data_IF_904180339396
#
_entry.id   IF_904180339396
#
_cell.length_a   1.000
_cell.length_b   1.000
_cell.length_c   1.000
_cell.angle_alpha   90.00
_cell.angle_beta   90.00
_cell.angle_gamma   90.00
#
_symmetry.space_group_name_H-M   'P 1'
#
loop_
_entity.id
_entity.type
_entity.pdbx_description
1 polymer ?
#
# COMPACT_ATOMS: atom_id res chain seq x y z
N UNK A 1 -22.52 3.32 -24.38
CA UNK A 1 -21.24 4.03 -25.13
C UNK A 1 -21.68 5.61 -24.08
N UNK A 2 -19.72 6.01 -23.74
CA UNK A 2 -20.46 7.31 -23.34
C UNK A 2 -19.64 8.77 -24.20
N UNK A 3 -20.42 9.63 -24.34
CA UNK A 3 -20.26 10.85 -24.98
C UNK A 3 -18.97 11.28 -23.85
N UNK A 4 -18.45 12.71 -24.67
CA UNK A 4 -17.43 13.43 -24.27
C UNK A 4 -17.74 13.72 -22.80
N UNK A 5 -18.79 14.46 -22.47
CA UNK A 5 -19.44 14.72 -21.40
C UNK A 5 -19.82 14.03 -19.98
N UNK A 6 -19.71 12.70 -19.99
CA UNK A 6 -19.94 11.60 -19.61
C UNK A 6 -18.77 11.35 -19.02
N UNK A 7 -17.59 11.44 -20.31
CA UNK A 7 -16.12 11.11 -19.79
C UNK A 7 -15.55 12.24 -19.01
N UNK A 8 -15.58 13.27 -19.58
CA UNK A 8 -15.56 14.01 -18.66
C UNK A 8 -16.09 14.36 -16.91
N UNK A 9 -17.22 14.00 -17.00
CA UNK A 9 -17.37 13.62 -15.24
C UNK A 9 -16.94 12.32 -14.63
N UNK A 10 -16.30 11.72 -15.44
CA UNK A 10 -15.00 10.67 -14.65
C UNK A 10 -13.83 11.13 -14.89
N UNK A 11 -13.20 12.36 -15.44
CA UNK A 11 -11.99 12.88 -15.01
C UNK A 11 -11.90 13.89 -14.30
N UNK A 12 -12.97 14.59 -14.04
CA UNK A 12 -12.67 16.06 -13.74
C UNK A 12 -12.74 16.04 -12.13
N UNK A 13 -11.95 17.32 -11.83
CA UNK A 13 -11.67 17.24 -10.12
C UNK A 13 -10.76 16.50 -9.95
N UNK A 14 -9.69 15.90 -10.31
CA UNK A 14 -9.26 14.42 -10.29
C UNK A 14 -7.52 15.24 -10.78
N UNK A 15 -6.46 14.63 -9.89
CA UNK A 15 -5.14 14.43 -9.88
C UNK A 15 -4.68 13.32 -10.76
N UNK A 16 -4.50 13.31 -11.80
CA UNK A 16 -4.36 12.38 -12.64
C UNK A 16 -2.50 12.05 -12.92
N UNK A 17 -2.15 11.04 -12.21
CA UNK A 17 0.07 11.31 -12.19
C UNK A 17 0.36 10.05 -13.19
N UNK A 18 1.25 10.44 -13.95
CA UNK A 18 1.97 10.02 -15.03
C UNK A 18 2.74 8.54 -13.87
N UNK A 19 2.46 7.67 -14.12
CA UNK A 19 3.09 6.02 -13.75
C UNK A 19 3.30 5.24 -14.62
N UNK A 20 4.79 4.24 -14.43
CA UNK A 20 5.33 3.17 -15.29
C UNK A 20 4.94 1.66 -14.22
N UNK A 21 4.64 0.74 -14.98
CA UNK A 21 4.77 -0.40 -14.34
C UNK A 21 5.35 -2.01 -15.41
N UNK A 22 5.95 -2.25 -14.89
CA UNK A 22 6.91 -3.59 -15.36
C UNK A 22 5.47 -4.44 -15.78
N UNK A 23 5.71 -5.62 -16.78
CA UNK A 23 4.34 -6.23 -16.94
C UNK A 23 4.24 -7.13 -15.80
N UNK A 24 3.21 -7.86 -15.69
CA UNK A 24 2.81 -8.71 -14.72
C UNK A 24 2.62 -8.50 -13.19
N UNK A 25 3.92 -8.48 -13.01
CA UNK A 25 4.00 -8.64 -10.97
C UNK A 25 4.92 -7.31 -9.95
N UNK A 26 5.02 -6.24 -11.29
CA UNK A 26 5.92 -4.95 -9.86
C UNK A 26 4.80 -3.67 -9.84
N UNK A 27 5.69 -3.25 -8.52
CA UNK A 27 4.66 -2.17 -7.90
C UNK A 27 4.90 -0.95 -9.24
N UNK A 28 3.67 0.14 -9.36
CA UNK A 28 4.26 1.00 -10.08
C UNK A 28 5.07 2.10 -9.74
N UNK A 29 6.38 2.80 -11.05
CA UNK A 29 7.13 3.22 -10.50
C UNK A 29 6.73 5.12 -11.00
N UNK A 30 6.83 5.98 -10.51
CA UNK A 30 6.70 7.38 -10.19
C UNK A 30 7.25 7.80 -11.14
N UNK A 31 7.16 8.80 -12.23
CA UNK A 31 8.45 9.39 -13.39
C UNK A 31 8.58 10.57 -12.74
N UNK A 32 9.66 10.08 -12.31
CA UNK A 32 10.67 11.53 -11.41
C UNK A 32 11.31 12.08 -12.69
N UNK A 33 10.63 13.69 -12.95
CA UNK A 33 11.73 14.38 -13.43
C UNK A 33 12.80 14.89 -12.71
N UNK A 34 13.88 14.54 -13.37
CA UNK A 34 15.05 14.96 -12.53
C UNK A 34 15.45 16.52 -12.15
N UNK A 35 14.86 16.88 -11.59
CA UNK A 35 14.93 18.47 -10.94
C UNK A 35 17.06 18.66 -10.52
N UNK A 36 17.32 19.70 -10.61
CA UNK A 36 18.61 20.12 -10.55
C UNK A 36 19.05 19.53 -9.08
N UNK A 37 20.13 18.79 -8.62
CA UNK A 37 20.77 18.43 -7.59
C UNK A 37 20.36 18.79 -6.41
N UNK A 38 19.95 20.41 -5.93
CA UNK A 38 19.32 20.40 -4.56
C UNK A 38 18.15 20.16 -3.89
N UNK A 39 17.25 20.11 -4.87
CA UNK A 39 15.94 19.31 -4.57
C UNK A 39 15.62 17.94 -4.44
N UNK A 40 15.90 16.94 -2.98
CA UNK A 40 15.72 15.74 -3.28
C UNK A 40 14.25 15.41 -3.23
N UNK A 41 13.38 16.28 -4.66
CA UNK A 41 11.80 16.05 -4.18
C UNK A 41 12.20 15.31 -5.52
N UNK A 42 11.42 14.01 -5.11
CA UNK A 42 10.80 12.95 -6.70
C UNK A 42 9.69 13.78 -6.93
N UNK A 43 10.26 14.51 -8.28
CA UNK A 43 9.07 15.63 -9.03
C UNK A 43 8.26 14.62 -9.99
N UNK A 44 7.19 14.67 -9.84
CA UNK A 44 6.38 13.64 -10.69
C UNK A 44 5.07 14.41 -12.26
N UNK A 45 5.29 14.01 -12.72
CA UNK A 45 4.44 14.76 -13.79
C UNK A 45 2.59 13.99 -13.98
N UNK A 46 2.17 15.06 -13.50
CA UNK A 46 0.22 15.04 -13.74
C UNK A 46 -0.25 15.98 -14.39
N UNK A 47 -1.72 15.55 -14.41
CA UNK A 47 -2.63 16.61 -14.89
C UNK A 47 -4.02 16.51 -14.68
N UNK A 48 -4.63 17.69 -15.09
CA UNK A 48 -6.03 17.87 -14.34
C UNK A 48 -6.64 18.16 -15.84
N UNK A 49 -8.02 17.40 -16.07
CA UNK A 49 -8.82 17.87 -17.29
C UNK A 49 -9.32 18.97 -16.79
N UNK A 50 -9.88 19.71 -17.65
CA UNK A 50 -10.78 20.62 -18.36
C UNK A 50 -12.22 20.47 -19.10
N UNK A 51 -13.32 20.99 -18.97
CA UNK A 51 -14.72 20.76 -19.67
C UNK A 51 -13.88 21.21 -21.33
N UNK A 52 -13.37 21.86 -21.74
CA UNK A 52 -13.24 23.22 -22.65
C UNK A 52 -12.05 22.04 -23.49
N UNK A 53 -11.39 20.56 -22.98
CA UNK A 53 -10.07 20.26 -23.33
C UNK A 53 -8.79 20.79 -23.04
N UNK A 54 -8.70 21.47 -22.00
CA UNK A 54 -7.45 21.93 -21.91
C UNK A 54 -6.87 20.94 -21.08
N UNK A 55 -5.76 20.46 -20.47
CA UNK A 55 -4.98 20.25 -19.34
C UNK A 55 -4.03 20.96 -18.99
N UNK A 56 -4.29 21.00 -17.39
CA UNK A 56 -3.76 21.96 -16.57
C UNK A 56 -2.37 20.89 -15.57
N UNK A 57 -1.24 21.47 -16.12
CA UNK A 57 -0.24 20.56 -14.94
C UNK A 57 0.17 21.25 -13.36
N UNK A 58 -0.69 21.02 -12.74
CA UNK A 58 -0.63 21.48 -10.93
C UNK A 58 0.74 21.68 -10.03
N UNK A 59 1.57 21.04 -11.33
CA UNK A 59 3.30 20.84 -10.12
C UNK A 59 3.96 22.23 -11.00
N UNK A 60 4.75 22.40 -10.13
CA UNK A 60 5.80 23.53 -10.81
C UNK A 60 7.19 22.83 -11.75
N UNK A 61 6.87 21.82 -12.52
CA UNK A 61 7.72 21.04 -13.11
C UNK A 61 8.24 22.43 -14.18
N UNK A 62 9.38 22.21 -14.36
CA UNK A 62 10.32 22.86 -15.46
C UNK A 62 10.13 22.16 -16.92
N UNK A 63 9.45 21.37 -16.72
CA UNK A 63 8.79 20.83 -18.09
C UNK A 63 7.68 20.29 -18.77
N UNK A 64 6.98 20.41 -19.14
CA UNK A 64 5.49 20.01 -19.35
C UNK A 64 5.90 18.86 -20.98
N UNK A 65 5.59 17.97 -20.66
CA UNK A 65 5.78 16.88 -22.20
C UNK A 65 4.78 17.34 -23.56
N UNK A 66 5.43 17.74 -24.49
CA UNK A 66 4.91 18.64 -25.89
C UNK A 66 3.49 17.43 -26.29
N UNK A 67 3.37 16.43 -25.88
CA UNK A 67 2.09 15.62 -26.11
C UNK A 67 1.42 15.68 -25.12
N UNK A 68 0.87 16.45 -24.32
CA UNK A 68 0.02 16.50 -23.57
C UNK A 68 -0.14 18.23 -23.42
N UNK A 69 -0.79 18.73 -24.55
CA UNK A 69 -1.38 19.99 -24.84
C UNK A 69 -2.86 20.04 -24.25
N UNK A 70 -3.47 19.35 -25.10
CA UNK A 70 -4.99 19.28 -24.85
C UNK A 70 -5.26 17.69 -24.80
N UNK A 71 -6.66 17.61 -24.62
CA UNK A 71 -7.48 16.31 -24.75
C UNK A 71 -8.87 16.34 -25.44
N UNK A 72 -9.19 15.36 -25.35
CA UNK A 72 -10.18 14.82 -26.54
C UNK A 72 -10.52 13.99 -26.76
N UNK A 73 -11.82 13.16 -26.72
CA UNK A 73 -12.80 11.89 -26.48
C UNK A 73 -13.10 11.30 -27.86
N UNK A 74 -12.83 10.36 -28.50
CA UNK A 74 -13.18 9.58 -29.84
C UNK A 74 -14.18 9.24 -29.17
N UNK A 75 -15.54 8.80 -29.64
CA UNK A 75 -16.16 8.08 -28.81
C UNK A 75 -17.18 7.31 -29.64
N UNK A 76 -16.66 6.61 -30.97
CA UNK A 76 -16.39 5.54 -31.81
C UNK A 76 -15.39 4.35 -31.11
N UNK A 77 -14.70 4.79 -30.59
CA UNK A 77 -13.70 3.75 -30.18
C UNK A 77 -12.77 3.79 -28.68
N UNK A 78 -13.90 4.71 -27.52
CA UNK A 78 -14.32 4.89 -26.65
C UNK A 78 -12.66 4.96 -25.74
N UNK A 79 -12.05 5.93 -26.44
CA UNK A 79 -10.59 6.53 -26.34
C UNK A 79 -10.73 8.19 -25.85
N UNK A 80 -9.79 8.06 -24.82
CA UNK A 80 -9.35 9.67 -24.47
C UNK A 80 -7.88 9.71 -25.44
N UNK A 81 -8.08 10.83 -26.39
CA UNK A 81 -6.95 11.59 -27.11
C UNK A 81 -6.23 12.56 -26.50
N UNK A 82 -5.30 12.71 -26.20
CA UNK A 82 -4.08 13.58 -25.83
C UNK A 82 -3.37 14.44 -27.25
N UNK A 83 -3.62 15.61 -27.52
CA UNK A 83 -3.12 16.26 -28.68
C UNK A 83 -1.84 17.31 -28.12
N UNK A 84 -0.73 17.23 -29.10
CA UNK A 84 0.26 17.74 -28.83
C UNK A 84 0.22 19.55 -28.47
N UNK A 85 0.93 20.10 -28.17
CA UNK A 85 0.55 21.95 -28.48
C UNK A 85 0.99 22.61 -30.09
N UNK A 86 1.26 21.38 -30.97
CA UNK A 86 1.29 21.83 -31.96
C UNK A 86 0.15 20.98 -32.92
N UNK A 87 -0.94 20.56 -32.24
CA UNK A 87 -2.08 20.01 -32.62
C UNK A 87 -2.27 18.68 -33.52
N UNK A 88 -0.99 18.24 -33.55
CA UNK A 88 -0.90 16.75 -33.83
C UNK A 88 -1.19 15.42 -33.19
N UNK A 89 -1.79 14.39 -33.63
CA UNK A 89 -2.06 13.18 -32.56
C UNK A 89 -0.95 13.18 -31.99
N UNK A 90 -0.62 12.48 -30.60
CA UNK A 90 0.65 11.51 -30.47
C UNK A 90 0.13 10.64 -29.47
N UNK A 91 -0.69 10.66 -28.72
CA UNK A 91 -1.16 9.58 -27.55
C UNK A 91 -2.68 9.26 -27.21
N UNK A 92 -3.14 7.85 -27.13
CA UNK A 92 -4.28 7.32 -26.54
C UNK A 92 -4.41 6.75 -25.15
N UNK A 93 -5.32 6.75 -24.84
CA UNK A 93 -5.66 5.98 -23.35
C UNK A 93 -6.99 5.71 -23.33
N UNK A 94 -7.31 4.55 -22.55
CA UNK A 94 -8.48 4.07 -21.93
C UNK A 94 -9.30 4.99 -21.26
N UNK A 95 -10.25 4.49 -21.15
CA UNK A 95 -11.09 4.93 -20.30
C UNK A 95 -10.47 4.57 -18.43
N UNK A 96 -10.90 5.41 -17.94
CA UNK A 96 -10.45 5.41 -15.96
C UNK A 96 -11.00 3.77 -15.95
N UNK A 97 -9.95 2.78 -15.36
CA UNK A 97 -10.92 1.51 -14.61
C UNK A 97 -9.73 1.38 -13.68
N UNK A 98 -10.43 0.38 -12.26
CA UNK A 98 -10.02 0.20 -11.20
C UNK A 98 -8.89 -0.91 -11.55
N UNK A 99 -7.70 -0.31 -10.99
CA UNK A 99 -6.88 -1.22 -10.93
C UNK A 99 -7.04 -2.47 -9.54
N UNK A 100 -6.16 -3.31 -9.93
CA UNK A 100 -6.48 -4.75 -9.01
C UNK A 100 -5.78 -4.73 -7.48
N UNK A 101 -4.93 -3.78 -7.48
CA UNK A 101 -3.69 -2.90 -6.18
C UNK A 101 -4.41 -1.74 -6.03
N UNK A 102 -4.34 -1.66 -4.79
CA UNK A 102 -4.28 -0.40 -3.63
C UNK A 102 -5.83 0.61 -4.00
N UNK A 103 -6.16 0.73 -2.75
CA UNK A 103 -8.01 0.95 -2.42
C UNK A 103 -8.46 1.90 -3.28
N UNK A 104 -9.83 1.83 -4.10
CA UNK A 104 -10.34 2.86 -4.85
C UNK A 104 -9.53 3.58 -5.71
N UNK A 105 -8.25 2.53 -5.88
CA UNK A 105 -7.22 3.37 -6.90
C UNK A 105 -7.80 3.24 -8.72
N UNK A 106 -7.96 4.09 -9.38
CA UNK A 106 -8.04 3.88 -10.80
C UNK A 106 -7.22 4.79 -11.95
N UNK A 107 -7.18 3.99 -13.33
CA UNK A 107 -6.80 4.12 -14.08
C UNK A 107 -6.85 4.48 -15.44
N UNK A 108 -6.01 5.53 -16.29
CA UNK A 108 -5.85 5.49 -17.58
C UNK A 108 -5.02 4.92 -18.27
N UNK A 109 -5.02 3.89 -18.69
CA UNK A 109 -4.17 3.44 -19.50
C UNK A 109 -3.68 3.85 -20.94
N UNK A 110 -2.28 4.71 -20.79
CA UNK A 110 -2.10 5.12 -22.20
C UNK A 110 -2.04 3.68 -23.40
N UNK A 111 -2.32 3.59 -24.47
CA UNK A 111 -2.26 2.73 -25.54
C UNK A 111 -1.30 2.61 -26.32
N UNK A 112 -0.98 4.30 -26.50
CA UNK A 112 0.43 4.37 -27.80
C UNK A 112 1.59 3.27 -27.07
N UNK A 113 2.37 2.81 -27.72
CA UNK A 113 3.82 2.13 -27.15
C UNK A 113 4.66 3.41 -27.66
N UNK A 114 5.57 3.13 -26.64
CA UNK A 114 7.15 3.96 -26.95
C UNK A 114 8.19 2.76 -27.59
N UNK A 115 8.66 2.83 -28.64
CA UNK A 115 9.22 2.29 -29.31
C UNK A 115 10.43 1.43 -28.18
N UNK A 116 10.76 0.10 -27.88
CA UNK A 116 11.16 -0.54 -27.39
C UNK A 116 11.28 0.01 -25.65
N UNK A 117 10.39 0.27 -25.17
CA UNK A 117 9.46 0.34 -23.86
C UNK A 117 8.18 -0.88 -23.63
N UNK A 118 8.83 -1.64 -22.76
CA UNK A 118 7.79 -2.98 -22.53
C UNK A 118 7.33 -2.59 -21.32
N UNK A 119 7.42 -1.25 -20.70
CA UNK A 119 6.89 -0.80 -19.25
C UNK A 119 5.03 -0.58 -19.34
N UNK A 120 4.23 -0.57 -19.08
CA UNK A 120 2.64 -0.15 -18.88
C UNK A 120 2.92 1.06 -18.30
N UNK A 121 2.49 2.11 -19.42
CA UNK A 121 2.06 3.60 -18.96
C UNK A 121 1.07 3.77 -18.46
N UNK A 122 0.63 4.51 -18.08
CA UNK A 122 -0.88 5.01 -16.84
C UNK A 122 -0.88 5.79 -15.89
N UNK A 123 -1.72 6.40 -16.63
CA UNK A 123 -2.29 7.74 -15.71
C UNK A 123 -3.49 7.59 -14.46
N UNK A 124 -2.77 7.39 -13.17
CA UNK A 124 -3.65 6.57 -12.22
C UNK A 124 -3.93 8.08 -10.95
N UNK A 125 -5.09 8.08 -10.55
CA UNK A 125 -5.59 8.33 -9.81
C UNK A 125 -5.93 8.21 -8.39
N UNK A 126 -5.32 8.63 -7.14
CA UNK A 126 -5.66 8.25 -5.73
C UNK A 126 -6.30 9.24 -5.07
N UNK A 127 -7.58 9.13 -5.05
CA UNK A 127 -8.64 9.89 -4.34
C UNK A 127 -8.30 10.60 -3.41
N UNK A 128 -7.29 9.76 -2.23
CA UNK A 128 -6.24 10.71 -1.27
C UNK A 128 -5.92 12.02 -2.06
N UNK A 129 -5.95 12.31 -3.12
CA UNK A 129 -4.88 13.15 -3.63
C UNK A 129 -5.71 14.54 -3.93
N UNK A 130 -6.75 13.96 -4.20
CA UNK A 130 -7.75 14.81 -5.00
C UNK A 130 -8.69 15.88 -3.64
N UNK A 131 -8.12 16.04 -2.15
CA UNK A 131 -8.20 16.63 -1.65
C UNK A 131 -7.26 17.98 -1.51
N UNK A 132 -8.11 19.31 -1.63
CA UNK A 132 -7.69 20.20 -1.10
C UNK A 132 -6.42 20.41 0.17
N UNK A 133 -7.02 19.46 1.24
CA UNK A 133 -6.06 19.21 2.31
C UNK A 133 -6.66 18.09 3.11
N UNK A 134 -5.68 17.01 3.65
CA UNK A 134 -6.25 15.93 4.20
C UNK A 134 -6.73 16.17 6.16
N UNK A 135 -7.71 16.72 6.29
CA UNK A 135 -8.11 17.07 7.00
C UNK A 135 -8.92 16.26 8.08
N UNK A 136 -9.00 14.79 8.04
CA UNK A 136 -8.72 13.92 8.23
C UNK A 136 -7.98 12.49 7.50
N UNK A 137 -7.62 11.79 8.40
CA UNK A 137 -7.04 10.44 7.83
C UNK A 137 -7.88 9.51 8.09
N UNK A 138 -8.88 9.05 7.20
CA UNK A 138 -9.65 8.24 7.94
C UNK A 138 -9.21 7.01 7.81
N UNK A 139 -8.82 5.98 8.93
CA UNK A 139 -8.40 4.93 9.22
C UNK A 139 -9.63 3.50 8.39
N UNK A 140 -10.16 3.79 7.43
CA UNK A 140 -11.29 3.55 6.61
C UNK A 140 -10.03 2.20 5.76
N UNK A 141 -9.27 1.53 5.92
CA UNK A 141 -8.36 0.74 5.68
C UNK A 141 -8.32 -0.47 6.27
N UNK A 142 -9.18 -1.42 5.74
CA UNK A 142 -9.62 -2.75 7.11
C UNK A 142 -8.07 -3.40 7.01
N UNK A 143 -6.82 -3.27 6.06
CA UNK A 143 -5.81 -3.78 6.08
C UNK A 143 -4.52 -2.74 7.20
N UNK A 144 -4.13 -3.54 8.15
CA UNK A 144 -2.76 -2.57 8.57
C UNK A 144 -1.56 -3.35 9.39
N UNK A 145 -0.38 -3.12 8.85
CA UNK A 145 1.06 -3.54 8.85
C UNK A 145 1.68 -2.68 10.15
N UNK A 146 2.04 -3.79 11.31
CA UNK A 146 2.41 -2.87 12.46
C UNK A 146 4.30 -3.12 12.25
N UNK A 147 5.06 -2.17 12.73
CA UNK A 147 6.47 -2.15 12.36
C UNK A 147 6.75 -1.12 13.38
N UNK A 148 7.84 -1.52 14.05
CA UNK A 148 8.55 -1.02 15.19
C UNK A 148 9.51 0.35 14.62
N UNK A 149 9.79 1.63 15.13
CA UNK A 149 10.44 2.48 14.83
C UNK A 149 11.76 2.45 13.98
N UNK A 150 12.22 1.69 15.00
CA UNK A 150 13.57 1.21 14.78
C UNK A 150 13.92 0.59 13.06
N UNK A 151 13.57 -0.07 12.77
CA UNK A 151 13.15 -1.01 11.76
C UNK A 151 12.58 -0.20 10.54
N UNK A 152 11.67 0.68 10.99
CA UNK A 152 10.99 1.49 9.87
C UNK A 152 11.95 2.15 8.61
N UNK A 153 11.76 1.34 7.28
CA UNK A 153 12.31 2.28 6.03
C UNK A 153 11.12 2.69 5.58
N UNK A 154 10.95 4.07 5.09
CA UNK A 154 9.94 5.04 4.19
C UNK A 154 10.22 4.21 2.87
N UNK A 155 10.97 3.46 2.26
CA UNK A 155 10.96 2.17 1.24
C UNK A 155 9.61 1.28 0.98
N UNK A 156 9.43 0.91 2.40
CA UNK A 156 8.50 -0.69 2.91
C UNK A 156 7.16 0.73 2.97
N UNK A 157 6.77 1.70 3.71
CA UNK A 157 5.53 2.62 3.31
C UNK A 157 5.06 3.04 1.74
N UNK A 158 5.82 2.98 0.81
CA UNK A 158 5.39 3.22 -0.59
C UNK A 158 4.53 1.95 -0.89
N UNK A 159 5.96 0.65 -0.80
CA UNK A 159 5.23 -0.48 -1.19
C UNK A 159 3.75 -0.89 -0.77
N UNK A 160 3.58 -0.98 0.55
CA UNK A 160 2.82 -1.15 1.53
C UNK A 160 0.99 -0.40 1.42
N UNK A 161 1.07 0.96 0.90
CA UNK A 161 0.63 1.44 0.46
C UNK A 161 -0.20 1.15 -0.76
N UNK A 162 0.36 0.95 -1.88
CA UNK A 162 -0.12 0.05 -3.05
C UNK A 162 -0.72 -1.21 -2.99
N UNK A 163 -0.32 -1.81 -1.77
CA UNK A 163 -0.92 -2.89 -1.52
C UNK A 163 -2.35 -3.04 -0.41
N UNK A 164 -2.55 -2.02 0.12
CA UNK A 164 -3.59 -0.99 0.23
C UNK A 164 -3.63 -1.12 2.19
N UNK A 165 -2.31 -1.43 2.27
CA UNK A 165 -2.20 -1.52 3.71
C UNK A 165 -2.18 0.01 4.53
N UNK A 166 -2.48 0.32 5.63
CA UNK A 166 -1.94 1.00 6.82
C UNK A 166 -0.46 0.98 7.16
N UNK A 167 0.22 1.80 7.69
CA UNK A 167 1.68 1.59 8.38
C UNK A 167 1.11 1.97 10.04
N UNK A 168 1.51 1.46 10.91
CA UNK A 168 1.38 1.47 12.41
C UNK A 168 2.80 1.57 12.43
N UNK A 169 3.40 2.48 13.14
CA UNK A 169 4.93 2.68 13.18
C UNK A 169 4.51 2.63 15.04
N UNK A 170 5.48 1.38 15.62
CA UNK A 170 5.44 1.38 17.08
C UNK A 170 6.50 2.24 17.98
N UNK A 171 6.92 2.83 19.13
CA UNK A 171 7.26 3.55 18.92
C UNK A 171 8.29 2.51 20.21
N UNK A 172 7.82 1.64 20.74
CA UNK A 172 8.42 1.06 22.04
C UNK A 172 8.28 -0.51 21.45
N UNK A 173 9.57 -0.81 20.60
CA UNK A 173 9.67 -2.13 20.04
C UNK A 173 10.50 -2.53 20.33
N UNK A 174 11.32 -2.61 21.03
CA UNK A 174 12.76 -2.83 21.71
C UNK A 174 12.55 -4.09 22.11
N UNK A 175 11.50 -4.42 22.97
CA UNK A 175 10.83 -5.81 23.00
C UNK A 175 9.48 -6.18 23.10
N UNK A 176 9.82 -7.27 22.48
CA UNK A 176 8.36 -8.16 22.06
C UNK A 176 6.98 -8.24 22.23
N UNK A 177 7.40 -8.36 23.58
CA UNK A 177 5.91 -8.22 24.74
C UNK A 177 5.41 -7.05 24.71
N UNK A 178 6.17 -5.77 24.81
CA UNK A 178 5.87 -4.60 24.86
C UNK A 178 4.98 -3.85 23.15
N UNK A 179 6.01 -4.54 22.38
CA UNK A 179 5.52 -4.42 21.22
C UNK A 179 4.07 -5.00 21.04
N UNK A 180 4.03 -5.80 20.81
CA UNK A 180 2.57 -7.02 20.82
C UNK A 180 1.97 -6.18 21.86
N UNK A 181 1.99 -5.59 23.23
CA UNK A 181 1.25 -4.78 24.07
C UNK A 181 0.32 -3.53 23.17
N UNK A 182 1.08 -2.50 22.86
CA UNK A 182 0.98 -1.63 21.87
C UNK A 182 0.18 -1.76 20.61
N UNK A 183 0.41 -2.92 19.92
CA UNK A 183 -0.71 -3.05 18.83
C UNK A 183 -1.85 -4.03 19.30
N UNK A 184 -1.84 -4.46 20.78
CA UNK A 184 -3.00 -5.34 21.03
C UNK A 184 -4.16 -4.03 21.45
N UNK A 185 -3.81 -2.72 21.99
CA UNK A 185 -4.07 -1.52 22.70
C UNK A 185 -4.82 -0.75 21.49
N UNK A 186 -3.83 -0.31 20.14
CA UNK A 186 -4.20 -0.06 18.56
C UNK A 186 -5.47 -0.92 18.60
N UNK A 187 -5.35 -1.86 18.47
CA UNK A 187 -6.34 -2.58 17.33
C UNK A 187 -7.95 -2.73 18.62
N UNK A 188 -7.66 -2.94 19.66
CA UNK A 188 -8.96 -2.56 20.78
C UNK A 188 -9.76 -0.97 20.24
N UNK A 189 -8.80 -0.19 20.04
CA UNK A 189 -9.53 1.08 20.02
C UNK A 189 -9.74 1.26 18.45
N UNK A 190 -9.59 0.47 17.03
CA UNK A 190 -9.77 0.15 16.07
C UNK A 190 -10.47 -0.66 15.57
N UNK A 191 -11.65 -1.10 15.75
CA UNK A 191 -12.63 -2.30 15.24
C UNK A 191 -12.81 -3.01 14.11
N UNK A 192 -12.77 -1.44 13.08
CA UNK A 192 -12.75 -2.07 11.61
C UNK A 192 -11.45 -2.31 11.32
N UNK A 193 -10.34 -2.95 11.97
CA UNK A 193 -8.91 -3.64 11.33
C UNK A 193 -9.48 -4.63 11.08
N UNK A 194 -9.53 -4.93 9.98
CA UNK A 194 -9.57 -6.90 9.79
C UNK A 194 -8.53 -7.91 9.47
N UNK A 195 -7.76 -7.23 8.78
CA UNK A 195 -6.79 -7.68 8.12
C UNK A 195 -4.94 -7.22 9.06
N UNK A 196 -4.13 -7.97 9.47
CA UNK A 196 -3.53 -7.64 10.20
C UNK A 196 -1.86 -8.29 9.66
N UNK A 197 -0.89 -7.45 10.00
CA UNK A 197 0.31 -8.05 9.62
C UNK A 197 1.15 -7.35 11.20
N UNK A 198 2.35 -8.21 11.82
CA UNK A 198 3.27 -7.73 12.65
C UNK A 198 4.48 -7.82 12.33
N UNK A 199 5.23 -7.09 11.64
CA UNK A 199 6.43 -7.54 12.03
C UNK A 199 7.25 -6.61 11.92
N UNK A 200 8.58 -7.24 13.03
CA UNK A 200 9.37 -6.31 13.13
C UNK A 200 10.69 -6.32 12.16
N UNK A 201 10.67 -6.97 10.88
CA UNK A 201 11.42 -6.10 9.68
C UNK A 201 10.92 -5.62 8.69
N UNK A 202 11.96 -5.12 8.00
CA UNK A 202 11.06 -3.97 7.00
C UNK A 202 10.67 -5.10 5.20
N UNK A 203 9.56 -6.16 6.08
CA UNK A 203 9.19 -7.15 4.64
C UNK A 203 7.73 -6.84 4.27
N UNK A 204 7.58 -7.18 2.95
CA UNK A 204 6.34 -6.23 1.85
C UNK A 204 5.50 -7.65 1.64
N UNK A 205 5.98 -8.50 1.62
CA UNK A 205 5.36 -9.78 1.73
C UNK A 205 4.28 -10.16 2.56
N UNK A 206 2.98 -10.53 2.08
CA UNK A 206 2.18 -10.73 3.09
C UNK A 206 1.16 -11.79 2.33
N UNK A 207 0.88 -12.42 3.98
CA UNK A 207 0.17 -13.96 3.67
C UNK A 207 -0.77 -13.91 4.65
N UNK A 208 -1.90 -13.77 4.17
CA UNK A 208 -3.30 -14.09 5.09
C UNK A 208 -3.81 -15.30 4.84
N UNK A 209 -4.49 -15.93 6.03
CA UNK A 209 -4.73 -17.27 6.04
C UNK A 209 -6.24 -17.33 6.46
N UNK A 210 -7.12 -18.45 6.53
CA UNK A 210 -8.36 -18.77 7.15
C UNK A 210 -8.53 -17.77 8.66
N UNK A 211 -10.10 -17.24 8.93
CA UNK A 211 -11.03 -16.79 9.91
C UNK A 211 -10.12 -16.80 11.56
N UNK A 212 -9.50 -17.89 11.23
CA UNK A 212 -8.75 -18.62 13.08
C UNK A 212 -7.68 -18.79 12.72
N UNK A 213 -7.02 -18.85 11.62
CA UNK A 213 -5.74 -19.19 11.41
C UNK A 213 -4.61 -18.10 11.90
N UNK A 214 -3.60 -18.43 12.44
CA UNK A 214 -2.54 -17.32 12.04
C UNK A 214 -1.10 -17.86 10.91
N UNK A 215 -0.75 -16.85 10.63
CA UNK A 215 0.62 -17.88 9.49
C UNK A 215 2.26 -16.73 10.52
N UNK A 216 3.09 -17.46 10.71
CA UNK A 216 4.03 -17.17 11.37
C UNK A 216 4.87 -17.59 10.55
N UNK A 217 5.98 -16.63 10.41
CA UNK A 217 7.55 -17.14 9.36
C UNK A 217 8.47 -18.10 9.96
N UNK A 218 8.19 -19.20 9.24
CA UNK A 218 9.05 -20.31 9.64
C UNK A 218 10.86 -19.82 9.68
N UNK A 219 11.40 -20.62 10.77
CA UNK A 219 12.38 -20.58 11.00
C UNK A 219 13.20 -21.71 12.08
N UNK A 220 14.10 -22.60 11.17
CA UNK A 220 14.52 -24.15 12.19
C UNK A 220 13.10 -25.07 12.50
N UNK A 221 12.26 -24.64 11.22
CA UNK A 221 11.03 -25.54 11.60
C UNK A 221 10.01 -25.41 12.90
N UNK A 222 10.45 -24.33 13.07
CA UNK A 222 9.71 -23.34 14.87
C UNK A 222 8.84 -22.01 13.43
N UNK A 223 7.93 -21.50 14.50
CA UNK A 223 7.82 -20.32 14.49
C UNK A 223 8.06 -19.10 14.73
N UNK A 224 8.82 -18.31 14.43
CA UNK A 224 9.52 -17.09 14.37
C UNK A 224 8.64 -16.01 14.80
N UNK A 225 8.73 -15.30 15.67
CA UNK A 225 7.81 -14.20 16.37
C UNK A 225 7.93 -12.64 15.47
N UNK A 226 9.28 -12.68 15.21
CA UNK A 226 9.17 -11.22 14.08
C UNK A 226 8.75 -11.20 12.92
N UNK A 227 8.06 -12.22 12.56
CA UNK A 227 6.61 -12.08 11.57
C UNK A 227 5.57 -12.61 12.08
N UNK A 228 4.03 -12.52 12.58
CA UNK A 228 2.73 -12.93 12.36
C UNK A 228 2.01 -11.85 11.22
N UNK A 229 0.90 -12.77 10.68
CA UNK A 229 -0.24 -12.31 10.33
C UNK A 229 -1.39 -13.24 10.15
N UNK A 230 -2.76 -12.39 10.24
CA UNK A 230 -3.91 -13.26 9.94
C UNK A 230 -5.09 -12.39 9.96
N UNK A 231 -6.19 -12.96 10.99
CA UNK A 231 -7.34 -11.67 10.45
C UNK A 231 -7.55 -11.00 12.07
N UNK A 232 -8.17 -10.28 12.31
CA UNK A 232 -8.57 -9.66 13.52
C UNK A 232 -8.79 -10.52 14.88
N UNK A 233 -9.56 -11.58 14.61
CA UNK A 233 -10.26 -12.42 14.98
C UNK A 233 -8.87 -13.05 16.13
N UNK A 234 -7.97 -14.01 15.06
CA UNK A 234 -6.78 -14.51 15.77
C UNK A 234 -5.70 -14.09 16.28
N UNK A 235 -5.83 -12.79 15.58
CA UNK A 235 -4.47 -12.35 16.01
C UNK A 235 -4.96 -11.56 17.65
N UNK A 236 -6.47 -11.04 17.71
CA UNK A 236 -7.05 -11.00 18.81
C UNK A 236 -6.45 -11.76 20.10
N UNK A 237 -7.37 -12.81 19.73
CA UNK A 237 -7.21 -14.31 20.70
C UNK A 237 -5.75 -14.19 20.93
N UNK A 238 -5.17 -14.40 20.07
CA UNK A 238 -3.59 -14.70 20.19
C UNK A 238 -2.63 -13.60 21.44
N UNK A 239 -2.76 -12.09 20.89
CA UNK A 239 -2.41 -11.10 22.26
C UNK A 239 -2.81 -11.43 23.69
N UNK A 240 -4.83 -11.79 23.07
CA UNK A 240 -4.49 -11.58 24.89
C UNK A 240 -4.32 -12.73 25.33
N UNK A 241 -4.12 -14.14 24.77
CA UNK A 241 -3.28 -15.43 25.27
C UNK A 241 -2.03 -14.79 25.77
N UNK A 242 -1.05 -14.42 25.09
CA UNK A 242 0.23 -13.97 25.41
C UNK A 242 0.30 -12.76 26.75
N UNK A 243 -0.25 -12.01 26.26
CA UNK A 243 -0.12 -10.77 27.78
C UNK A 243 -0.79 -10.78 28.58
N UNK A 244 -1.81 -12.39 28.51
CA UNK A 244 -2.25 -12.93 29.82
C UNK A 244 -1.06 -13.82 30.55
N UNK A 245 -0.38 -14.51 29.95
CA UNK A 245 0.35 -15.65 30.30
C UNK A 245 1.70 -14.78 30.60
N UNK A 246 2.14 -13.75 30.01
CA UNK A 246 3.12 -12.70 30.68
C UNK A 246 2.81 -12.14 31.97
N UNK A 247 1.58 -11.54 32.31
CA UNK A 247 0.94 -11.30 32.99
C UNK A 247 1.22 -12.31 34.66
N UNK A 248 0.47 -13.73 34.28
CA UNK A 248 0.69 -14.52 35.54
C UNK A 248 2.04 -14.68 35.71
N UNK A 249 3.00 -14.72 34.40
CA UNK A 249 4.83 -14.99 35.10
C UNK A 249 5.24 -13.57 35.87
N UNK A 250 4.61 -12.64 36.09
CA UNK A 250 4.99 -11.37 36.80
C UNK A 250 5.08 -12.17 38.11
N UNK A 251 3.66 -12.08 38.32
CA UNK A 251 3.10 -12.74 39.44
C UNK A 251 4.16 -14.04 40.49
N UNK A 252 5.00 -14.92 39.61
CA UNK A 252 5.47 -15.73 40.11
C UNK A 252 7.12 -15.87 40.21
N UNK A 253 7.54 -15.22 41.04
CA UNK A 253 8.83 -14.89 41.48
C UNK A 253 9.66 -15.82 40.94
N UNK A 254 9.47 -16.74 40.97
CA UNK A 254 9.98 -18.28 40.70
C UNK A 254 10.68 -18.42 39.36
N UNK A 255 10.15 -18.13 38.42
CA UNK A 255 10.13 -18.84 37.37
C UNK A 255 11.14 -17.75 36.21
N UNK A 256 11.98 -17.33 35.87
CA UNK A 256 12.95 -16.84 34.77
C UNK A 256 12.35 -17.76 33.59
N UNK A 257 11.64 -17.45 32.96
CA UNK A 257 11.06 -17.96 31.79
C UNK A 257 10.96 -16.99 30.22
N UNK A 258 11.88 -17.64 29.36
CA UNK A 258 12.36 -16.90 28.29
C UNK A 258 10.91 -16.52 27.55
N UNK A 259 10.87 -15.23 26.85
CA UNK A 259 10.07 -15.11 25.65
C UNK A 259 9.53 -15.71 25.16
N UNK A 260 10.59 -16.20 24.07
CA UNK A 260 10.46 -16.99 22.75
C UNK A 260 9.62 -18.94 23.69
N UNK A 261 10.32 -19.09 24.68
CA UNK A 261 9.72 -20.41 25.03
C UNK A 261 7.92 -20.43 25.64
N UNK A 262 8.29 -19.35 26.02
CA UNK A 262 6.59 -18.79 26.24
C UNK A 262 5.72 -18.95 24.96
N UNK A 263 6.30 -18.48 24.24
CA UNK A 263 5.29 -18.23 22.50
C UNK A 263 5.28 -19.71 21.84
N UNK A 264 6.47 -20.33 21.85
CA UNK A 264 6.27 -21.82 21.54
C UNK A 264 5.74 -22.17 22.33
N UNK A 265 5.30 -22.54 23.55
CA UNK A 265 4.86 -23.07 24.24
C UNK A 265 3.19 -22.92 24.44
N UNK A 266 3.04 -21.68 23.87
CA UNK A 266 1.47 -21.11 24.15
C UNK A 266 1.00 -21.56 22.40
N UNK A 267 1.44 -21.22 21.66
CA UNK A 267 1.56 -21.92 20.26
C UNK A 267 1.07 -23.40 19.80
N UNK A 268 2.08 -24.18 20.55
CA UNK A 268 1.99 -25.43 20.40
C UNK A 268 0.77 -26.42 21.36
N UNK A 269 0.41 -25.71 22.08
CA UNK A 269 -0.63 -25.99 23.02
C UNK A 269 -2.28 -25.65 22.73
N UNK A 270 -2.26 -24.09 22.37
CA UNK A 270 -3.68 -23.63 22.48
C UNK A 270 -3.43 -23.36 20.80
N UNK A 271 -2.93 -23.50 19.86
CA UNK A 271 -3.04 -23.12 18.57
C UNK A 271 -3.31 -23.91 17.76
N UNK A 272 -2.58 -25.46 18.40
CA UNK A 272 -1.89 -26.47 17.79
C UNK A 272 -2.33 -26.76 16.28
N UNK A 273 -3.48 -26.77 15.82
CA UNK A 273 -4.15 -26.83 14.35
C UNK A 273 -4.73 -25.28 13.78
N UNK A 274 -3.87 -24.44 14.92
CA UNK A 274 -4.68 -23.14 14.08
C UNK A 274 -3.44 -22.29 13.97
N UNK A 275 -1.81 -22.51 13.23
CA UNK A 275 -1.04 -21.82 12.96
C UNK A 275 -0.85 -22.48 11.51
N UNK A 276 0.12 -21.70 10.85
CA UNK A 276 0.46 -22.57 9.37
C UNK A 276 2.17 -21.51 9.78
N UNK A 277 3.63 -22.77 9.31
CA UNK A 277 4.95 -21.73 9.17
C UNK A 277 4.69 -21.09 7.41
N UNK A 278 5.18 -20.10 7.44
CA UNK A 278 5.25 -19.69 6.17
C UNK A 278 6.81 -19.21 5.71
N UNK A 279 6.98 -19.37 4.66
CA UNK A 279 8.01 -19.05 4.04
C UNK A 279 8.42 -18.20 3.44
N UNK A 280 9.53 -16.61 4.11
CA UNK A 280 9.01 -15.04 3.55
C UNK A 280 10.20 -15.42 2.91
N UNK A 281 10.00 -14.72 1.77
CA UNK A 281 11.39 -14.33 0.67
C UNK A 281 11.71 -13.18 1.08
N UNK A 282 13.32 -12.90 1.12
CA UNK A 282 14.29 -12.20 1.74
C UNK A 282 13.86 -11.58 3.19
N UNK A 283 13.69 -12.54 4.11
CA UNK A 283 13.57 -11.81 5.42
C UNK A 283 15.13 -12.45 6.04
N UNK A 284 15.74 -11.38 5.98
CA UNK A 284 17.60 -11.20 6.37
C UNK A 284 17.68 -9.56 7.10
#
# INVERSE_FOLDING_TARGET
>A
MLDKAQVYQLVRNRIWILQYRKSKFNQPVLLTLIGNKELSDEIFFCIIFHENGRLEVPTTVGFVPAEYGSWDFDEKTQEILFISKDGQFQTVASLPESLPYGDKLVAMQIKTPLPNDARIRMFVNDPHLDHFAITKRSVENHQTYFIPRENFEYSLFGKLRWLGFNVKIIDHGEKLLNFFNEIYEYLIRHPQIEDIVISSNNVSETIFTAERTLAFRKEHNQAAFDYLSGKRTAIIEFLVMVLSENNLRLFNDNVQHDDVTMLQNLLTTKFEDRYKLIDIPNFN
#
